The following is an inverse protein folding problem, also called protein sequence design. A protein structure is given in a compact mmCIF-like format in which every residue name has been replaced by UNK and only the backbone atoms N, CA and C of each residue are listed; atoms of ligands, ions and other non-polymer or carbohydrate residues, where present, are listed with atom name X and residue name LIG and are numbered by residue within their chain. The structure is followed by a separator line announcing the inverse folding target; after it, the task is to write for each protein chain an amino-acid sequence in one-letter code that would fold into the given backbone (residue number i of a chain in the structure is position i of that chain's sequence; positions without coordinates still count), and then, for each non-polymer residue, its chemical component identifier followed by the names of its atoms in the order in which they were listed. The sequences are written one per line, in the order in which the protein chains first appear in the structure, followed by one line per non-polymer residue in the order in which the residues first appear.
data_IF_438680695773
#
_entry.id   IF_438680695773
#
_cell.length_a   1.000
_cell.length_b   1.000
_cell.length_c   1.000
_cell.angle_alpha   90.00
_cell.angle_beta   90.00
_cell.angle_gamma   90.00
#
_symmetry.space_group_name_H-M   'P 1'
#
loop_
_entity.id
_entity.type
_entity.pdbx_description
1 polymer ?
#
# COMPACT_ATOMS: atom_id res chain seq x y z
N UNK A 1 10.80 -13.00 13.69
CA UNK A 1 10.76 -12.33 12.65
C UNK A 1 10.01 -11.51 11.91
N UNK A 2 10.07 -10.34 12.22
CA UNK A 2 9.32 -9.16 12.07
C UNK A 2 8.58 -8.90 10.49
N UNK A 3 7.07 -9.07 10.22
CA UNK A 3 7.09 -8.27 8.86
C UNK A 3 6.60 -6.97 8.86
N UNK A 4 6.98 -6.02 10.20
CA UNK A 4 6.56 -5.12 9.99
C UNK A 4 7.68 -4.08 11.00
N UNK A 5 7.62 -2.75 10.52
CA UNK A 5 8.44 -2.06 11.08
C UNK A 5 7.06 -0.72 11.02
N UNK A 6 7.19 -0.06 12.82
CA UNK A 6 7.03 1.33 13.35
C UNK A 6 7.33 2.47 12.83
N UNK A 7 6.92 3.33 12.82
CA UNK A 7 7.36 4.86 13.16
C UNK A 7 6.89 6.24 13.73
N UNK A 8 6.88 7.08 14.40
CA UNK A 8 6.35 7.34 15.15
C UNK A 8 5.54 6.74 16.22
N UNK A 9 4.87 7.74 16.63
CA UNK A 9 3.73 7.02 17.78
C UNK A 9 2.39 6.88 17.15
N UNK A 10 1.92 5.79 18.24
CA UNK A 10 0.18 5.85 17.37
C UNK A 10 -0.68 7.05 17.95
N UNK A 11 -1.59 7.26 16.89
CA UNK A 11 -2.14 6.08 16.32
C UNK A 11 -1.51 5.91 14.93
N UNK A 12 -1.30 4.91 14.03
CA UNK A 12 -0.66 4.51 13.22
C UNK A 12 -2.09 4.39 12.25
N UNK A 13 -2.18 6.28 11.20
CA UNK A 13 -3.02 6.16 10.36
C UNK A 13 -2.64 6.00 8.67
N UNK A 14 -1.48 5.71 8.81
CA UNK A 14 -0.92 5.52 7.36
C UNK A 14 -0.16 4.60 7.11
N UNK A 15 0.29 3.56 6.00
CA UNK A 15 0.91 2.88 6.12
C UNK A 15 1.84 2.83 4.87
N UNK A 16 3.10 2.52 4.82
CA UNK A 16 4.09 2.72 3.38
C UNK A 16 4.51 1.03 2.90
N UNK A 17 3.74 1.13 1.39
CA UNK A 17 3.83 -0.63 0.93
C UNK A 17 4.83 -0.30 0.17
N UNK A 18 6.16 -1.06 -0.18
CA UNK A 18 7.49 -1.06 -0.67
C UNK A 18 6.85 -2.07 -1.66
N UNK A 19 7.89 -1.56 -2.87
CA UNK A 19 7.78 -2.51 -4.46
C UNK A 19 8.71 -3.36 -4.21
N UNK A 20 8.02 -4.12 -5.18
CA UNK A 20 8.84 -5.53 -5.92
C UNK A 20 9.25 -6.54 -4.43
N UNK A 21 9.15 -7.61 -5.32
CA UNK A 21 9.73 -8.96 -3.97
C UNK A 21 11.54 -8.41 -4.56
N UNK A 22 11.42 -8.60 -3.10
CA UNK A 22 12.75 -7.82 -2.70
C UNK A 22 13.40 -6.70 -2.35
N UNK A 23 12.50 -6.12 -2.07
CA UNK A 23 12.89 -4.81 -1.69
C UNK A 23 11.96 -3.95 -0.40
N UNK A 24 12.04 -5.17 0.68
CA UNK A 24 11.68 -4.85 1.81
C UNK A 24 12.56 -3.62 2.26
N UNK A 25 11.99 -2.81 3.02
CA UNK A 25 12.42 -1.36 3.45
C UNK A 25 12.65 -0.58 2.93
N UNK A 26 12.48 -0.43 1.31
CA UNK A 26 12.77 0.73 0.65
C UNK A 26 12.00 2.06 1.05
N UNK A 27 11.02 1.61 1.72
CA UNK A 27 10.36 3.21 2.09
C UNK A 27 10.74 3.84 3.34
N UNK A 28 11.20 3.23 3.57
CA UNK A 28 11.91 3.57 5.48
C UNK A 28 12.25 5.02 5.40
N UNK A 29 12.74 5.81 4.57
CA UNK A 29 12.94 7.35 4.24
C UNK A 29 11.22 8.10 3.74
N UNK A 30 10.73 7.01 3.76
CA UNK A 30 9.58 8.10 3.50
C UNK A 30 8.78 8.09 4.71
N UNK A 31 8.95 6.63 5.45
CA UNK A 31 8.01 6.15 6.39
C UNK A 31 9.03 7.38 7.65
N UNK A 32 9.93 7.79 7.49
CA UNK A 32 10.57 8.73 8.40
C UNK A 32 9.88 10.03 8.59
N UNK A 33 10.14 10.17 7.01
CA UNK A 33 10.14 11.95 6.97
C UNK A 33 8.67 12.07 7.37
N UNK A 34 7.25 10.94 7.34
CA UNK A 34 5.71 11.20 7.63
C UNK A 34 6.03 10.96 9.21
N UNK A 35 6.98 10.69 9.76
CA UNK A 35 6.24 10.19 10.83
C UNK A 35 6.78 11.19 12.01
N UNK A 36 7.28 12.44 11.35
CA UNK A 36 7.29 13.34 12.29
C UNK A 36 5.93 14.21 12.74
N UNK A 37 4.86 13.74 11.74
CA UNK A 37 3.45 14.25 12.45
C UNK A 37 2.52 12.95 12.54
N UNK A 38 2.96 11.85 12.05
CA UNK A 38 2.13 10.70 12.11
C UNK A 38 2.74 9.06 12.36
N UNK A 39 1.87 8.33 12.83
CA UNK A 39 1.94 7.05 13.11
C UNK A 39 2.02 6.36 11.88
N UNK A 40 3.56 5.80 11.41
CA UNK A 40 3.42 5.14 10.29
C UNK A 40 3.87 3.48 9.99
N UNK A 41 2.78 2.75 9.65
CA UNK A 41 3.32 1.60 9.73
C UNK A 41 3.90 1.25 7.98
N UNK A 42 4.79 0.17 8.49
CA UNK A 42 5.88 -0.33 7.08
C UNK A 42 5.77 -1.31 7.40
N UNK A 43 4.85 -2.28 6.21
CA UNK A 43 4.93 -3.82 6.66
C UNK A 43 5.47 -4.60 5.32
N UNK A 44 6.02 -5.57 6.07
CA UNK A 44 7.17 -5.97 4.80
C UNK A 44 6.21 -7.33 4.33
N UNK A 45 6.48 -7.44 2.81
CA UNK A 45 5.87 -8.52 2.05
C UNK A 45 6.44 -9.61 2.55
N UNK A 46 6.10 -10.40 3.07
CA UNK A 46 7.16 -11.81 3.50
C UNK A 46 6.33 -13.48 2.40
N UNK A 47 5.09 -12.92 1.64
CA UNK A 47 4.52 -14.05 1.16
C UNK A 47 4.66 -13.99 -0.25
N UNK A 48 4.55 -15.01 -0.63
CA UNK A 48 4.90 -15.68 -2.34
C UNK A 48 3.71 -14.89 -3.37
N UNK A 49 2.65 -15.33 -2.98
CA UNK A 49 1.51 -14.99 -3.60
C UNK A 49 0.86 -13.74 -3.30
N UNK A 50 0.08 -13.32 -4.51
CA UNK A 50 -0.97 -11.65 -4.48
C UNK A 50 -1.72 -12.07 -3.23
N UNK A 51 -2.34 -13.23 -3.09
CA UNK A 51 -3.51 -13.65 -2.31
C UNK A 51 -3.25 -13.35 -0.44
N UNK A 52 -1.76 -14.11 -0.38
CA UNK A 52 -1.26 -14.02 0.42
C UNK A 52 -0.82 -12.68 1.10
N UNK A 53 -0.08 -12.07 0.12
CA UNK A 53 0.39 -10.63 0.28
C UNK A 53 -0.88 -9.95 0.87
N UNK A 54 -1.99 -9.81 0.35
CA UNK A 54 -3.13 -9.38 0.64
C UNK A 54 -3.51 -9.39 1.92
N UNK A 55 -3.86 -10.80 2.40
CA UNK A 55 -4.47 -11.37 3.79
C UNK A 55 -3.14 -10.54 4.64
N UNK A 56 -1.85 -10.89 4.35
CA UNK A 56 -0.86 -10.70 5.34
C UNK A 56 -0.75 -9.33 5.52
N UNK A 57 -1.02 -8.47 4.47
CA UNK A 57 -1.01 -6.86 4.51
C UNK A 57 -2.78 -6.95 5.71
N UNK A 58 -3.97 -7.46 5.60
CA UNK A 58 -4.97 -7.19 6.24
C UNK A 58 -4.64 -7.46 7.57
N UNK A 59 -4.50 -8.45 8.07
CA UNK A 59 -3.32 -8.91 9.45
C UNK A 59 -2.95 -7.57 9.85
N UNK A 60 -1.98 -7.21 9.47
CA UNK A 60 -0.80 -6.12 9.89
C UNK A 60 -1.99 -4.75 10.11
N UNK A 61 -2.89 -4.52 9.12
CA UNK A 61 -3.59 -3.43 9.27
C UNK A 61 -4.51 -3.49 10.42
N UNK A 62 -5.05 -4.86 10.54
CA UNK A 62 -6.43 -5.30 12.01
C UNK A 62 -5.41 -5.09 13.24
N UNK A 63 -4.36 -6.06 13.16
CA UNK A 63 -3.52 -5.70 14.52
C UNK A 63 -2.82 -4.38 14.65
N UNK A 64 -2.51 -3.39 14.28
CA UNK A 64 -1.70 -2.41 13.77
C UNK A 64 -1.76 -1.54 13.59
N UNK A 65 -2.94 -1.18 12.73
CA UNK A 65 -3.70 0.23 12.52
C UNK A 65 -4.72 0.95 12.98
N UNK A 66 -4.74 2.48 12.91
CA UNK A 66 -6.00 3.00 13.62
C UNK A 66 -6.97 3.44 12.52
N UNK A 67 -7.84 2.09 12.18
CA UNK A 67 -8.43 1.60 10.99
C UNK A 67 -9.53 3.09 10.67
N UNK A 68 -10.35 3.49 9.23
CA UNK A 68 -9.42 3.19 7.61
C UNK A 68 -8.14 3.85 7.86
N UNK A 69 -6.66 3.27 7.21
CA UNK A 69 -5.59 4.20 7.06
C UNK A 69 -5.54 4.48 5.45
N UNK A 70 -4.33 5.34 5.47
CA UNK A 70 -4.05 5.85 4.27
C UNK A 70 -2.71 4.84 3.83
N UNK A 71 -2.93 4.26 3.00
CA UNK A 71 -1.88 3.32 2.32
C UNK A 71 -1.43 4.36 1.27
N UNK A 72 0.00 3.82 1.15
CA UNK A 72 0.68 5.00 0.36
C UNK A 72 1.98 3.52 -0.62
N UNK A 73 1.26 3.62 -1.56
CA UNK A 73 2.22 2.83 -2.32
C UNK A 73 3.25 2.75 -3.30
N UNK A 74 4.55 1.98 -3.46
CA UNK A 74 5.80 2.23 -4.36
C UNK A 74 5.43 1.02 -5.82
N UNK A 75 5.35 1.25 -6.90
CA UNK A 75 5.38 0.17 -7.72
C UNK A 75 5.15 -0.52 -7.84
N UNK A 76 5.45 -2.18 -7.20
CA UNK A 76 4.24 -3.22 -6.78
C UNK A 76 3.68 -3.05 -5.58
N UNK A 77 4.21 -1.77 -4.80
CA UNK A 77 3.38 -1.56 -3.65
C UNK A 77 2.25 -0.96 -3.77
N UNK A 78 2.05 -0.44 -5.20
CA UNK A 78 0.93 0.25 -5.99
C UNK A 78 0.10 -0.48 -6.04
N UNK A 79 0.30 -1.56 -6.65
CA UNK A 79 -0.41 -2.55 -7.13
C UNK A 79 -0.95 -3.27 -5.90
N UNK A 80 -0.49 -3.87 -4.88
CA UNK A 80 -0.70 -4.65 -4.22
C UNK A 80 -2.03 -3.58 -3.24
N UNK A 81 -1.58 -2.15 -2.75
CA UNK A 81 -2.57 -1.31 -1.93
C UNK A 81 -3.47 -1.56 -2.75
N UNK A 82 -3.79 -1.10 -4.20
CA UNK A 82 -5.33 -0.75 -5.06
C UNK A 82 -5.38 -2.44 -4.86
N UNK A 83 -5.45 -3.47 -4.52
CA UNK A 83 -5.94 -4.73 -5.09
C UNK A 83 -6.34 -4.63 -3.42
N UNK A 84 -5.62 -4.41 -2.54
CA UNK A 84 -6.27 -4.85 -0.93
C UNK A 84 -7.39 -3.53 -1.45
N UNK A 85 -7.29 -2.28 -1.20
CA UNK A 85 -8.39 -1.65 -0.71
C UNK A 85 -9.89 -2.20 -2.08
N UNK A 86 -9.29 -2.55 -3.02
CA UNK A 86 -10.43 -3.11 -3.77
C UNK A 86 -11.25 -4.18 -2.94
N UNK A 87 -10.35 -5.29 -2.66
CA UNK A 87 -11.11 -6.29 -1.54
C UNK A 87 -10.90 -5.98 -0.27
N UNK A 88 -10.44 -4.70 0.63
CA UNK A 88 -11.02 -4.63 1.92
C UNK A 88 -11.19 -3.01 2.26
N UNK A 89 -12.53 -2.70 1.19
CA UNK A 89 -12.52 -1.15 1.33
C UNK A 89 -13.10 -0.21 2.50
N UNK A 90 -12.97 -1.36 3.66
CA UNK A 90 -13.45 -0.38 4.59
C UNK A 90 -11.66 -0.17 5.73
N UNK A 91 -10.94 -0.66 5.13
CA UNK A 91 -9.51 -0.82 5.73
C UNK A 91 -8.50 0.47 5.49
N UNK A 92 -9.22 1.12 4.51
CA UNK A 92 -8.57 2.35 3.54
C UNK A 92 -9.18 3.71 3.03
N UNK A 93 -8.82 4.52 3.71
CA UNK A 93 -9.20 6.05 3.83
C UNK A 93 -8.47 6.60 2.79
N UNK A 94 -7.31 6.69 2.52
CA UNK A 94 -6.60 7.43 1.03
C UNK A 94 -6.10 6.52 0.46
N UNK A 95 -5.83 6.14 -0.52
CA UNK A 95 -4.46 5.50 -1.94
C UNK A 95 -3.90 6.45 -2.38
N UNK A 96 -2.61 7.04 -1.79
CA UNK A 96 -1.55 7.11 -2.22
C UNK A 96 -1.09 6.38 -3.58
N UNK A 97 -0.50 6.34 -4.76
CA UNK A 97 0.10 5.69 -5.66
C UNK A 97 0.99 5.99 -6.42
N UNK A 98 2.35 5.66 -6.19
CA UNK A 98 3.37 6.16 -6.74
C UNK A 98 4.27 5.18 -7.51
N UNK A 99 4.60 5.73 -8.92
CA UNK A 99 5.08 4.89 -9.64
C UNK A 99 6.42 5.64 -9.80
N UNK A 100 7.35 4.89 -10.89
CA UNK A 100 9.03 5.86 -10.36
C UNK A 100 9.52 4.91 -12.34
N UNK A 101 10.04 5.81 -12.91
CA UNK A 101 10.89 5.48 -13.89
C UNK A 101 10.17 5.16 -15.14
N UNK A 102 10.55 5.19 -16.68
CA UNK A 102 10.19 4.94 -17.61
C UNK A 102 9.30 3.87 -17.68
N UNK A 103 10.06 2.73 -17.46
CA UNK A 103 9.46 1.30 -17.41
C UNK A 103 8.43 1.28 -16.46
N UNK A 104 8.15 1.64 -15.51
CA UNK A 104 6.93 1.82 -14.67
C UNK A 104 5.78 2.49 -15.07
N UNK A 105 6.47 3.74 -15.96
CA UNK A 105 5.26 4.68 -16.58
C UNK A 105 4.58 4.06 -17.42
N UNK A 106 5.17 3.08 -18.48
CA UNK A 106 4.24 2.68 -19.24
C UNK A 106 3.76 2.13 -18.98
N UNK A 107 4.05 0.77 -18.15
CA UNK A 107 3.30 -0.35 -17.01
C UNK A 107 2.17 0.47 -16.55
N UNK A 108 2.59 1.28 -15.79
CA UNK A 108 1.41 1.88 -14.84
C UNK A 108 0.74 2.66 -16.24
N UNK A 109 0.33 2.85 -16.77
CA UNK A 109 -0.43 3.41 -17.95
C UNK A 109 -1.27 2.63 -18.54
N UNK A 110 -0.58 1.42 -18.78
CA UNK A 110 -1.60 0.41 -19.37
C UNK A 110 -2.46 -0.23 -18.20
N UNK A 111 -2.30 -0.28 -17.00
CA UNK A 111 -3.07 -0.84 -15.84
C UNK A 111 -3.41 0.23 -15.12
N UNK A 112 -3.87 1.47 -15.43
CA UNK A 112 -4.61 2.33 -15.22
C UNK A 112 -5.68 2.50 -15.86
N UNK A 113 -5.11 2.33 -17.13
CA UNK A 113 -5.76 2.91 -18.20
C UNK A 113 -7.11 1.92 -18.13
N UNK A 114 -6.54 0.43 -18.01
CA UNK A 114 -7.58 -0.86 -17.76
C UNK A 114 -8.40 -0.42 -15.93
N UNK A 115 -7.89 -0.41 -15.25
CA UNK A 115 -8.17 0.12 -13.92
C UNK A 115 -9.53 1.45 -13.96
N UNK A 116 -8.95 2.21 -14.55
CA UNK A 116 -10.08 3.00 -14.78
C UNK A 116 -11.15 3.10 -15.36
N UNK A 117 -11.17 2.41 -16.78
CA UNK A 117 -12.39 2.36 -17.45
C UNK A 117 -12.41 1.27 -16.57
N UNK A 118 -12.63 -0.17 -15.99
CA UNK A 118 -13.26 -1.07 -14.95
C UNK A 118 -13.94 -0.43 -14.02
N UNK A 119 -12.47 -0.03 -13.20
CA UNK A 119 -13.14 0.46 -11.63
C UNK A 119 -13.92 2.29 -11.58
N UNK A 120 -13.25 2.79 -12.63
CA UNK A 120 -14.10 4.43 -12.24
C UNK A 120 -15.40 4.07 -12.81
N UNK A 121 -16.10 2.79 -13.76
CA UNK A 121 -17.35 2.76 -14.03
C UNK A 121 -17.71 2.17 -13.28
N UNK A 122 -17.22 0.73 -12.60
CA UNK A 122 -18.05 -0.09 -11.40
C UNK A 122 -17.32 0.15 -9.74
N UNK A 123 -16.62 0.98 -9.79
CA UNK A 123 -16.00 0.78 -8.33
C UNK A 123 -15.49 2.57 -8.00
N UNK A 124 -15.08 3.34 -8.81
CA UNK A 124 -14.58 4.48 -9.09
C UNK A 124 -15.19 5.34 -9.14
N UNK A 125 -16.45 4.88 -10.25
CA UNK A 125 -17.57 5.99 -10.63
C UNK A 125 -18.42 5.76 -10.42
N UNK A 126 -18.84 4.46 -9.28
CA UNK A 126 -20.52 3.88 -8.49
C UNK A 126 -19.72 4.27 -7.15
#
# INVERSE_FOLDING_TARGET
MTNLRKYGNPPFTAAVIHGGPGAPGEMAPVARELSTNLGILEPLQTKATLEGQVKELRHILKEHGALPVTLIGFSWGAMLSYIFAAHHPRFVKKLILIGSGPYEERYATNISSTRISRLGKEDWEN
#
